data_IF_283771944578
#
_entry.id   IF_283771944578
#
_cell.length_a   1.000
_cell.length_b   1.000
_cell.length_c   1.000
_cell.angle_alpha   90.00
_cell.angle_beta   90.00
_cell.angle_gamma   90.00
#
_symmetry.space_group_name_H-M   'P 1'
#
loop_
_entity.id
_entity.type
_entity.pdbx_description
1 polymer ?
#
# COMPACT_ATOMS: atom_id res chain seq x y z
N UNK A 1 -9.21 2.24 0.66
CA UNK A 1 -7.98 2.57 1.91
C UNK A 1 -7.69 1.56 2.33
N UNK A 2 -6.12 1.54 3.29
CA UNK A 2 -5.88 0.92 3.92
C UNK A 2 -5.27 1.21 5.43
N UNK A 3 -5.61 -0.26 6.33
CA UNK A 3 -4.57 0.44 7.56
C UNK A 3 -3.38 -0.35 7.66
N UNK A 4 -2.49 0.26 8.10
CA UNK A 4 -1.14 -0.20 8.22
C UNK A 4 -0.69 0.41 9.71
N UNK A 5 -1.24 0.80 10.71
CA UNK A 5 -1.21 1.05 12.22
C UNK A 5 -0.94 -0.05 12.75
N UNK A 6 0.12 -0.32 13.31
CA UNK A 6 0.58 -1.03 13.98
C UNK A 6 0.08 -0.74 15.74
N UNK A 7 -0.44 0.23 15.97
CA UNK A 7 -0.84 0.51 17.22
C UNK A 7 -1.83 1.70 16.80
N UNK A 8 -3.08 1.70 17.69
CA UNK A 8 -3.74 0.27 17.98
C UNK A 8 -4.09 -0.77 17.24
N UNK A 9 -4.52 -1.81 17.90
CA UNK A 9 -4.77 -3.42 17.05
C UNK A 9 -6.17 -3.02 16.41
N UNK A 10 -6.87 -1.83 16.62
CA UNK A 10 -8.43 -1.83 15.80
C UNK A 10 -8.25 -0.68 15.44
N UNK A 11 -8.57 -0.34 14.01
CA UNK A 11 -9.22 1.45 13.55
C UNK A 11 -10.11 1.31 12.78
N UNK A 12 -10.73 2.63 13.07
CA UNK A 12 -11.84 2.85 12.48
C UNK A 12 -11.28 4.04 11.14
N UNK A 13 -11.76 3.63 10.12
CA UNK A 13 -11.50 4.26 8.68
C UNK A 13 -12.70 5.09 8.19
N UNK A 14 -12.31 6.86 7.78
CA UNK A 14 -13.67 7.22 7.04
C UNK A 14 -13.03 8.27 6.51
N UNK A 15 -14.16 8.35 5.92
CA UNK A 15 -13.90 9.87 4.76
C UNK A 15 -15.26 10.17 4.85
N UNK A 16 -15.47 11.43 5.30
CA UNK A 16 -15.93 12.69 5.51
C UNK A 16 -16.98 11.97 6.30
N UNK A 17 -16.46 11.64 7.37
CA UNK A 17 -17.47 10.86 8.47
C UNK A 17 -18.15 9.34 8.03
N UNK A 18 -18.66 9.60 7.02
CA UNK A 18 -18.69 7.88 6.24
C UNK A 18 -17.80 6.85 6.78
N UNK A 19 -18.06 6.40 7.69
CA UNK A 19 -17.32 4.66 8.65
C UNK A 19 -17.13 4.11 7.33
N UNK A 20 -16.01 3.46 6.90
CA UNK A 20 -15.82 2.53 5.29
C UNK A 20 -15.31 1.60 5.94
N UNK A 21 -14.92 1.52 7.55
CA UNK A 21 -14.61 0.40 8.13
C UNK A 21 -14.09 0.45 9.97
N UNK A 22 -15.27 -0.53 10.68
CA UNK A 22 -15.09 0.00 12.14
C UNK A 22 -13.96 -0.81 13.32
N UNK A 23 -13.32 -1.33 12.62
CA UNK A 23 -12.57 -2.59 13.42
C UNK A 23 -11.69 -3.35 12.36
N UNK A 24 -10.96 -2.51 11.51
CA UNK A 24 -10.05 -2.76 10.41
C UNK A 24 -8.97 -3.16 11.45
N UNK A 25 -7.90 -4.43 11.00
CA UNK A 25 -6.47 -4.94 12.24
C UNK A 25 -5.45 -4.42 10.93
N UNK A 26 -4.53 -4.31 11.11
CA UNK A 26 -3.10 -4.33 10.20
C UNK A 26 -3.31 -4.83 9.01
N UNK A 27 -3.31 -4.60 8.06
CA UNK A 27 -3.41 -5.04 6.66
C UNK A 27 -4.63 -5.07 5.91
N UNK A 28 -5.81 -4.90 6.65
CA UNK A 28 -7.08 -4.80 5.98
C UNK A 28 -7.05 -3.64 5.20
N UNK A 29 -7.51 -3.77 3.97
CA UNK A 29 -8.10 -2.68 3.04
C UNK A 29 -9.54 -2.92 3.02
N UNK A 30 -10.04 -1.76 2.72
CA UNK A 30 -11.64 -1.03 2.52
C UNK A 30 -11.52 -1.50 0.32
N UNK A 31 -12.48 -1.92 -0.14
CA UNK A 31 -12.77 -1.87 -1.29
C UNK A 31 -12.77 -0.15 -1.56
N UNK A 32 -12.87 0.02 -3.08
CA UNK A 32 -13.06 1.39 -3.19
C UNK A 32 -14.85 1.65 -3.16
N UNK A 33 -14.08 2.71 -2.72
CA UNK A 33 -16.01 3.82 -2.86
C UNK A 33 -16.19 5.25 -3.46
N UNK A 34 -17.07 5.67 -4.00
CA UNK A 34 -17.31 6.63 -4.78
C UNK A 34 -17.53 7.83 -3.69
N UNK A 35 -16.92 8.97 -3.34
CA UNK A 35 -16.98 9.61 -2.58
C UNK A 35 -17.26 11.65 -3.52
N UNK A 36 -17.61 12.56 -2.77
CA UNK A 36 -17.98 13.79 -3.61
C UNK A 36 -16.24 14.21 -3.88
N UNK A 37 -15.95 14.96 -5.22
CA UNK A 37 -14.82 15.71 -5.20
C UNK A 37 -14.65 16.84 -4.43
N UNK A 38 -13.04 17.21 -4.31
CA UNK A 38 -12.88 18.47 -3.99
C UNK A 38 -11.95 18.05 -2.66
N UNK A 39 -12.10 19.00 -1.28
CA UNK A 39 -11.22 18.46 -0.53
C UNK A 39 -11.94 17.34 0.38
N UNK A 40 -11.69 16.61 0.85
CA UNK A 40 -12.37 15.59 2.00
C UNK A 40 -11.79 15.23 2.85
N UNK A 41 -12.24 15.16 4.28
CA UNK A 41 -11.23 14.31 5.47
C UNK A 41 -10.91 13.14 5.28
N UNK A 42 -9.98 12.91 5.39
CA UNK A 42 -9.41 11.46 5.78
C UNK A 42 -9.00 10.97 7.18
N UNK A 43 -9.96 10.25 7.68
CA UNK A 43 -9.81 9.99 9.13
C UNK A 43 -9.33 8.55 9.69
N UNK A 44 -8.80 8.43 10.63
CA UNK A 44 -7.81 6.83 10.86
C UNK A 44 -8.33 7.25 12.49
N UNK A 45 -9.14 6.15 13.07
CA UNK A 45 -9.58 6.64 14.79
C UNK A 45 -9.26 5.14 15.36
N UNK A 46 -9.06 5.46 16.43
CA UNK A 46 -9.25 3.91 17.94
C UNK A 46 -10.36 3.34 17.40
N UNK A 47 -10.55 2.18 17.36
CA UNK A 47 -11.93 1.69 17.18
C UNK A 47 -13.13 2.19 18.23
N UNK A 48 -11.88 1.50 19.37
CA UNK A 48 -12.47 1.44 21.01
C UNK A 48 -12.87 2.58 21.64
N UNK A 49 -11.86 3.42 21.41
CA UNK A 49 -11.86 4.69 22.16
C UNK A 49 -12.12 6.29 21.10
N UNK A 50 -12.67 6.10 20.37
CA UNK A 50 -13.01 7.31 19.18
C UNK A 50 -11.48 7.69 19.02
N UNK A 51 -10.28 7.92 18.95
CA UNK A 51 -9.01 8.86 19.80
C UNK A 51 -9.11 9.06 18.05
N UNK A 52 -8.94 10.30 18.05
CA UNK A 52 -8.14 10.51 16.50
C UNK A 52 -6.78 10.27 16.65
N UNK A 53 -6.49 9.17 15.38
CA UNK A 53 -4.98 8.80 15.48
C UNK A 53 -4.03 9.82 13.66
N UNK A 54 -5.38 9.66 12.92
CA UNK A 54 -4.99 10.61 11.62
C UNK A 54 -6.37 11.56 11.28
N UNK A 55 -6.13 12.71 11.09
CA UNK A 55 -7.56 13.44 10.75
C UNK A 55 -6.65 14.40 9.73
N UNK A 56 -6.79 14.64 8.74
CA UNK A 56 -6.47 15.40 7.72
C UNK A 56 -7.34 15.62 6.66
N UNK A 57 -6.54 17.10 5.56
CA UNK A 57 -7.97 17.33 4.36
C UNK A 57 -6.81 17.03 3.14
N UNK A 58 -7.60 15.94 2.53
CA UNK A 58 -7.19 15.63 1.05
C UNK A 58 -7.73 16.20 0.17
N UNK A 59 -7.28 16.26 -1.33
CA UNK A 59 -7.73 16.93 -2.55
C UNK A 59 -7.90 15.61 -3.38
N UNK A 60 -9.52 15.39 -3.80
CA UNK A 60 -9.67 14.21 -4.20
C UNK A 60 -10.43 15.09 -5.81
N UNK A 61 -9.82 14.79 -6.88
CA UNK A 61 -10.03 14.95 -8.30
C UNK A 61 -11.40 14.07 -8.87
N UNK A 62 -11.99 14.70 -9.47
CA UNK A 62 -13.37 14.40 -10.09
C UNK A 62 -12.70 13.00 -11.24
N UNK A 63 -13.51 12.19 -11.51
CA UNK A 63 -13.03 11.00 -12.36
C UNK A 63 -11.51 10.27 -12.44
N UNK A 64 -11.14 10.88 -10.79
CA UNK A 64 -9.74 9.85 -10.55
C UNK A 64 -10.04 8.70 -9.42
N UNK A 65 -9.27 8.00 -9.38
CA UNK A 65 -8.55 6.62 -8.25
C UNK A 65 -7.72 7.21 -7.38
N UNK A 66 -7.81 6.74 -6.00
CA UNK A 66 -6.85 7.23 -4.86
C UNK A 66 -7.05 5.81 -3.88
N UNK A 67 -5.81 5.45 -3.40
CA UNK A 67 -4.88 4.81 -2.66
C UNK A 67 -4.99 5.27 -1.62
N UNK A 68 -5.20 5.44 0.03
CA UNK A 68 -4.87 6.17 1.35
C UNK A 68 -4.53 4.86 2.16
N UNK A 69 -3.31 5.61 2.76
CA UNK A 69 -2.48 3.97 3.58
C UNK A 69 -2.65 4.76 4.63
N UNK A 70 -3.13 4.46 6.30
CA UNK A 70 -2.47 5.15 6.97
C UNK A 70 -1.93 4.26 7.46
N UNK A 71 -0.95 4.50 8.36
CA UNK A 71 0.73 4.01 9.02
C UNK A 71 1.38 4.73 9.93
N UNK A 72 2.07 4.03 10.88
CA UNK A 72 3.19 5.01 11.89
C UNK A 72 4.48 5.16 11.77
N UNK A 73 5.19 6.55 12.10
CA UNK A 73 5.83 6.38 12.41
C UNK A 73 6.31 6.82 13.30
N UNK A 74 8.04 7.51 13.71
CA UNK A 74 8.36 7.56 14.79
C UNK A 74 7.86 8.82 15.43
N UNK A 75 7.61 9.63 14.60
CA UNK A 75 6.46 11.38 14.61
C UNK A 75 5.00 10.64 15.26
N UNK A 76 4.87 9.83 15.47
CA UNK A 76 3.17 9.11 15.61
C UNK A 76 2.57 8.95 13.63
N UNK A 77 0.84 8.17 13.88
CA UNK A 77 0.79 8.23 12.61
C UNK A 77 0.50 9.05 11.97
N UNK A 78 0.68 8.78 10.77
CA UNK A 78 0.24 9.23 9.05
C UNK A 78 -0.29 8.63 8.22
N UNK A 79 -0.69 9.24 7.00
CA UNK A 79 -1.52 8.54 6.08
C UNK A 79 -0.56 9.30 4.91
N UNK A 80 -0.36 8.19 3.45
CA UNK A 80 -0.24 8.47 2.38
C UNK A 80 -1.35 8.38 1.87
N UNK A 81 -1.69 9.71 0.87
CA UNK A 81 -2.80 9.58 -0.44
C UNK A 81 -1.50 9.34 -1.84
N UNK A 82 -2.22 8.58 -2.47
CA UNK A 82 -1.72 8.30 -3.88
C UNK A 82 -2.99 8.35 -4.89
N UNK A 83 -2.17 8.34 -5.95
CA UNK A 83 -3.26 8.54 -7.35
C UNK A 83 -3.01 7.48 -7.90
N UNK A 84 -4.15 6.60 -8.29
CA UNK A 84 -4.08 5.83 -8.92
C UNK A 84 -4.00 5.83 -10.66
N UNK A 85 -3.66 4.80 -11.32
CA UNK A 85 -3.58 4.98 -12.94
C UNK A 85 -4.85 4.01 -13.43
N UNK A 86 -5.57 4.75 -14.39
CA UNK A 86 -6.23 3.92 -14.94
C UNK A 86 -5.83 2.42 -16.43
N UNK A 87 -7.06 1.52 -15.55
CA UNK A 87 -7.04 0.34 -15.76
C UNK A 87 -7.00 0.05 -17.08
N UNK A 88 -7.50 0.77 -17.96
CA UNK A 88 -8.00 0.99 -19.39
C UNK A 88 -6.50 1.17 -20.37
N UNK A 89 -5.17 1.91 -19.66
CA UNK A 89 -4.43 1.94 -20.35
C UNK A 89 -3.35 0.71 -20.00
N UNK A 90 -4.19 -0.72 -19.58
CA UNK A 90 -2.78 -1.67 -19.01
C UNK A 90 -2.93 -2.75 -20.33
N UNK A 91 -1.87 -2.93 -21.00
CA UNK A 91 -2.24 -3.88 -21.86
C UNK A 91 -2.28 -5.38 -21.56
N UNK A 92 -3.27 -6.16 -22.57
CA UNK A 92 -3.81 -7.57 -22.10
C UNK A 92 -2.05 -8.43 -22.15
N UNK A 93 -2.17 -9.46 -20.96
CA UNK A 93 -0.98 -10.14 -20.42
C UNK A 93 -0.02 -9.39 -19.62
N UNK A 94 -0.50 -8.26 -18.69
CA UNK A 94 0.28 -7.28 -18.23
C UNK A 94 -0.55 -6.82 -16.63
N UNK A 95 -0.02 -6.29 -15.95
CA UNK A 95 -0.27 -6.22 -14.71
C UNK A 95 0.85 -4.67 -14.56
N UNK A 96 0.05 -3.85 -13.40
CA UNK A 96 0.82 -2.31 -13.22
C UNK A 96 0.80 -2.66 -11.36
N UNK A 97 2.03 -2.92 -11.05
CA UNK A 97 2.25 -3.29 -9.59
C UNK A 97 3.10 -2.03 -8.75
N UNK A 98 2.56 -1.48 -8.07
CA UNK A 98 3.50 -0.17 -7.14
C UNK A 98 3.86 -1.29 -5.83
N UNK A 99 5.02 -0.64 -4.79
CA UNK A 99 5.11 -1.21 -3.83
C UNK A 99 5.17 -0.33 -3.16
N UNK A 100 5.07 0.24 -1.82
CA UNK A 100 4.71 1.66 -0.85
C UNK A 100 5.10 0.67 0.33
N UNK A 101 6.51 1.60 0.81
CA UNK A 101 7.19 1.42 1.96
C UNK A 101 6.75 2.40 3.27
N UNK A 102 5.75 1.60 3.75
CA UNK A 102 5.00 2.23 5.32
C UNK A 102 6.00 1.58 6.41
N UNK A 103 7.42 0.87 6.02
CA UNK A 103 8.03 0.61 7.33
C UNK A 103 8.74 1.59 7.66
N UNK A 104 9.85 1.22 8.82
CA UNK A 104 10.75 2.03 9.15
C UNK A 104 12.57 2.10 8.61
N UNK A 105 12.55 1.84 7.95
CA UNK A 105 13.65 1.84 6.63
C UNK A 105 13.52 1.91 5.29
N UNK A 106 14.41 2.63 4.59
CA UNK A 106 14.40 1.99 3.03
C UNK A 106 14.74 0.88 2.49
N UNK A 107 14.70 0.52 1.68
CA UNK A 107 14.07 -0.90 1.39
C UNK A 107 14.71 -0.97 -0.51
N UNK A 108 15.12 -2.16 -1.03
CA UNK A 108 14.54 -2.73 -2.03
C UNK A 108 14.27 -3.22 -2.35
N UNK A 109 13.29 -3.57 -3.81
CA UNK A 109 12.06 -4.57 -3.86
C UNK A 109 12.71 -5.09 -4.67
N UNK A 110 12.54 -6.32 -5.00
CA UNK A 110 12.55 -7.41 -6.19
C UNK A 110 11.13 -7.85 -6.06
N UNK A 111 10.64 -7.95 -7.48
CA UNK A 111 9.22 -8.66 -8.13
C UNK A 111 10.24 -9.79 -9.13
N UNK A 112 10.12 -10.93 -8.43
CA UNK A 112 10.91 -11.88 -9.67
C UNK A 112 9.92 -13.21 -9.45
N UNK A 113 10.21 -14.31 -10.62
CA UNK A 113 9.86 -15.43 -10.47
C UNK A 113 9.91 -16.40 -8.71
N UNK A 114 8.78 -17.11 -8.10
CA UNK A 114 9.22 -17.88 -7.08
C UNK A 114 10.47 -18.71 -6.71
N UNK A 115 11.26 -18.39 -5.96
CA UNK A 115 12.54 -19.09 -5.23
C UNK A 115 13.53 -18.72 -6.17
N UNK A 116 13.32 -17.31 -7.27
CA UNK A 116 14.72 -17.14 -7.89
C UNK A 116 15.98 -16.16 -7.05
N UNK A 117 17.41 -16.35 -7.31
CA UNK A 117 18.18 -16.51 -6.73
C UNK A 117 18.53 -14.69 -6.80
N UNK A 118 18.10 -14.61 -5.34
CA UNK A 118 18.53 -12.72 -5.34
C UNK A 118 19.75 -12.33 -5.55
N UNK A 119 20.87 -13.13 -4.95
CA UNK A 119 22.33 -12.38 -5.38
C UNK A 119 22.70 -12.51 -6.86
N UNK A 120 21.98 -12.45 -7.60
CA UNK A 120 22.08 -12.94 -9.15
C UNK A 120 20.70 -11.61 -10.09
N UNK A 121 19.88 -11.28 -8.81
CA UNK A 121 18.99 -10.49 -9.22
C UNK A 121 19.55 -8.81 -8.72
N UNK A 122 18.70 -7.99 -9.79
CA UNK A 122 18.76 -6.60 -9.72
C UNK A 122 17.23 -6.37 -9.34
N UNK A 123 17.34 -5.22 -7.67
CA UNK A 123 16.04 -4.92 -7.40
C UNK A 123 15.25 -4.10 -8.64
N UNK A 124 13.74 -4.76 -8.72
CA UNK A 124 12.72 -4.15 -9.72
C UNK A 124 12.57 -2.44 -8.87
N UNK A 125 12.83 -2.21 -7.57
CA UNK A 125 12.52 -0.90 -7.08
C UNK A 125 13.88 -0.93 -6.34
N UNK A 126 14.70 0.31 -6.11
CA UNK A 126 16.33 0.37 -5.37
C UNK A 126 15.90 1.63 -4.51
N UNK A 127 16.12 1.28 -3.46
CA UNK A 127 16.19 2.81 -2.23
C UNK A 127 14.78 3.31 -2.35
N UNK A 128 13.93 2.58 -2.26
CA UNK A 128 12.37 2.64 -2.18
C UNK A 128 12.14 3.31 -0.62
N UNK A 129 12.06 5.04 -0.48
CA UNK A 129 11.91 5.90 0.98
C UNK A 129 10.66 5.93 1.35
N UNK A 130 10.27 5.77 3.01
CA UNK A 130 9.34 5.48 3.74
C UNK A 130 8.33 6.84 3.24
N UNK A 131 7.42 6.45 2.96
CA UNK A 131 5.60 7.17 2.92
C UNK A 131 6.40 8.34 1.91
N UNK A 132 6.65 7.18 0.74
CA UNK A 132 7.00 8.12 -0.65
C UNK A 132 5.68 8.23 -1.30
N UNK A 133 4.88 9.38 -1.52
CA UNK A 133 3.86 9.73 -2.04
C UNK A 133 3.95 9.37 -4.13
N UNK A 134 5.01 9.73 -4.00
CA UNK A 134 5.25 9.49 -5.77
C UNK A 134 5.77 8.10 -6.40
N UNK A 135 5.72 7.24 -5.35
CA UNK A 135 5.99 5.88 -5.82
C UNK A 135 5.23 5.45 -6.95
N UNK A 136 5.89 4.95 -8.34
CA UNK A 136 5.50 4.63 -9.55
C UNK A 136 5.36 3.08 -9.79
N UNK A 137 4.25 2.71 -10.56
CA UNK A 137 4.00 1.67 -11.28
C UNK A 137 4.65 0.91 -11.98
N UNK A 138 5.69 -0.12 -11.49
CA UNK A 138 5.94 -1.36 -12.60
C UNK A 138 4.92 -1.96 -13.39
N UNK A 139 5.78 -2.42 -14.87
CA UNK A 139 4.47 -3.23 -15.81
C UNK A 139 5.39 -4.10 -15.58
N UNK A 140 4.22 -5.54 -15.09
CA UNK A 140 4.70 -6.42 -14.64
C UNK A 140 3.89 -7.78 -15.68
N UNK A 141 4.85 -8.59 -16.62
CA UNK A 141 3.42 -9.49 -17.39
C UNK A 141 2.82 -10.17 -16.00
N UNK A 142 1.70 -11.00 -16.35
CA UNK A 142 0.51 -12.12 -15.95
C UNK A 142 1.29 -13.06 -15.38
N UNK A 143 1.17 -13.57 -13.98
CA UNK A 143 1.50 -14.96 -13.52
C UNK A 143 1.82 -14.68 -11.36
N UNK A 144 2.34 -15.80 -11.12
CA UNK A 144 2.86 -15.54 -9.77
C UNK A 144 4.53 -15.28 -9.83
N UNK A 145 4.00 -13.62 -8.25
CA UNK A 145 5.67 -13.89 -8.11
C UNK A 145 6.05 -13.76 -7.12
N UNK A 146 6.89 -13.51 -6.68
CA UNK A 146 7.65 -13.68 -5.15
C UNK A 146 8.17 -12.32 -4.92
N UNK A 147 7.67 -11.49 -4.34
CA UNK A 147 7.92 -10.28 -4.14
C UNK A 147 8.63 -10.03 -2.73
N UNK A 148 10.33 -9.44 -2.66
CA UNK A 148 10.94 -9.83 -2.13
C UNK A 148 11.51 -8.55 -1.42
N UNK A 149 11.40 -8.07 0.01
CA UNK A 149 11.86 -6.93 0.29
C UNK A 149 12.93 -6.94 1.30
N UNK A 150 14.51 -6.28 0.79
CA UNK A 150 15.46 -6.50 1.84
C UNK A 150 16.23 -4.73 2.09
N UNK A 151 16.71 -4.97 3.36
CA UNK A 151 17.37 -3.69 3.30
C UNK A 151 18.25 -3.01 2.31
N UNK A 152 18.04 -1.59 2.14
CA UNK A 152 18.68 -1.25 0.87
C UNK A 152 20.20 -1.40 0.96
N UNK A 153 20.48 -1.82 -0.55
CA UNK A 153 21.75 -1.91 -1.16
C UNK A 153 22.74 -3.14 -0.60
N UNK A 154 21.68 -4.33 0.22
CA UNK A 154 22.06 -5.63 0.89
C UNK A 154 21.13 -6.57 -0.34
N UNK A 155 21.69 -7.81 0.21
CA UNK A 155 20.21 -9.11 -0.10
C UNK A 155 19.81 -9.73 1.26
N UNK A 156 19.93 -9.00 2.55
CA UNK A 156 19.30 -9.21 3.75
C UNK A 156 17.67 -9.04 3.22
N UNK A 157 17.24 -10.08 3.46
CA UNK A 157 15.52 -10.14 2.57
C UNK A 157 14.80 -10.00 4.31
N UNK A 158 14.15 -8.79 4.30
CA UNK A 158 13.31 -7.80 5.88
C UNK A 158 11.65 -8.65 5.50
N UNK A 159 11.24 -9.34 4.27
CA UNK A 159 9.81 -9.64 4.01
C UNK A 159 9.97 -10.64 2.61
N UNK A 160 9.43 -11.42 2.46
CA UNK A 160 9.10 -11.93 1.54
C UNK A 160 7.74 -12.58 1.42
N UNK A 161 6.41 -12.28 -0.06
CA UNK A 161 5.49 -12.95 -0.19
C UNK A 161 5.38 -12.88 -1.55
N UNK A 162 4.54 -13.96 -1.81
CA UNK A 162 4.14 -14.51 -3.04
C UNK A 162 2.69 -13.71 -3.64
N UNK A 163 2.52 -13.07 -4.79
CA UNK A 163 1.57 -12.49 -5.35
C UNK A 163 0.93 -13.11 -6.67
N UNK A 164 -0.12 -13.03 -6.89
CA UNK A 164 -0.73 -13.28 -8.58
C UNK A 164 -1.07 -12.25 -9.01
N UNK A 165 -0.59 -11.75 -9.99
CA UNK A 165 -0.31 -10.01 -11.27
C UNK A 165 -1.63 -10.77 -12.11
N UNK A 166 -2.61 -9.87 -11.74
CA UNK A 166 -3.78 -10.16 -12.70
C UNK A 166 -3.86 -9.35 -13.92
N UNK A 167 -4.43 -10.05 -15.19
CA UNK A 167 -4.35 -9.22 -16.63
C UNK A 167 -5.73 -7.81 -16.11
N UNK A 168 -4.69 -6.64 -16.56
CA UNK A 168 -4.97 -5.62 -16.68
C UNK A 168 -5.42 -5.17 -15.58
N UNK A 169 -4.82 -5.14 -14.41
CA UNK A 169 -5.09 -4.58 -13.23
C UNK A 169 -3.46 -3.62 -12.77
N UNK A 170 -4.17 -2.93 -12.19
CA UNK A 170 -3.25 -2.06 -11.14
C UNK A 170 -3.17 -2.25 -9.60
N UNK A 171 -1.90 -3.05 -8.73
CA UNK A 171 -2.54 -3.77 -7.81
C UNK A 171 -0.88 -2.73 -7.05
N UNK A 172 -1.22 -2.51 -5.68
CA UNK A 172 -0.78 -1.99 -4.50
C UNK A 172 -0.13 -2.94 -3.46
N UNK A 173 1.19 -3.14 -3.35
CA UNK A 173 1.48 -3.76 -2.48
C UNK A 173 1.87 -2.96 -1.14
N UNK A 174 1.62 -3.04 -0.02
CA UNK A 174 1.99 -2.50 1.22
C UNK A 174 3.41 -2.81 1.73
N UNK A 175 4.68 -2.97 1.91
CA UNK A 175 5.41 -3.09 2.67
C UNK A 175 6.07 -2.59 4.05
N UNK A 176 5.40 -2.93 5.31
CA UNK A 176 5.51 -2.19 6.78
C UNK A 176 5.55 -3.18 7.87
N UNK A 177 5.49 -2.45 8.97
CA UNK A 177 5.80 -3.48 9.86
C UNK A 177 4.34 -3.35 11.11
N UNK A 178 4.23 -4.87 11.20
CA UNK A 178 3.39 -5.40 12.83
C UNK A 178 3.72 -6.14 14.09
N UNK A 179 3.76 -4.80 15.00
CA UNK A 179 4.43 -5.61 16.19
C UNK A 179 5.87 -6.28 15.81
N UNK A 180 6.40 -5.18 15.57
CA UNK A 180 7.88 -5.78 15.35
C UNK A 180 8.31 -6.61 14.26
N UNK A 181 7.24 -7.66 13.22
CA UNK A 181 7.40 -8.25 11.92
C UNK A 181 7.01 -7.60 11.19
N UNK A 182 8.20 -7.57 9.92
CA UNK A 182 7.79 -6.56 8.18
C UNK A 182 6.62 -7.87 7.51
N UNK A 183 6.12 -6.80 7.03
CA UNK A 183 5.06 -7.73 6.26
C UNK A 183 4.61 -7.11 5.08
N UNK A 184 4.17 -7.86 3.62
CA UNK A 184 3.79 -7.22 2.76
C UNK A 184 2.27 -7.80 2.62
N UNK A 185 0.93 -6.70 2.37
CA UNK A 185 -0.20 -6.92 1.74
C UNK A 185 -0.92 -6.34 0.79
N UNK A 186 -1.39 -7.04 0.81
CA UNK A 186 -1.98 -6.50 -1.15
C UNK A 186 -3.31 -5.71 -1.08
N UNK A 187 -3.43 -4.74 -1.39
CA UNK A 187 -4.55 -3.61 -1.05
C UNK A 187 -4.97 -3.98 -2.35
N UNK A 188 -6.74 -3.86 -1.74
CA UNK A 188 -7.62 -4.25 -2.67
C UNK A 188 -7.88 -3.83 -3.92
N UNK A 189 -8.00 -4.80 -4.88
CA UNK A 189 -7.74 -4.33 -6.34
C UNK A 189 -8.34 -3.49 -6.96
N UNK A 190 -8.05 -2.54 -7.97
CA UNK A 190 -9.20 -1.42 -8.44
C UNK A 190 -10.16 -2.55 -9.24
N UNK A 191 -11.94 -1.91 -8.64
CA UNK A 191 -12.38 -2.45 -10.09
C UNK A 191 -12.68 -1.99 -11.09
N UNK A 192 -12.69 -3.04 -12.28
CA UNK A 192 -12.71 -2.52 -13.46
C UNK A 192 -14.20 -1.80 -14.31
#
# INVERSE_FOLDING_TARGET
>A
MMDSLDNPTNVKIAVNHQVLANNSQYGFATGYTVIDNGNQTVQFSNADTGASLVDTTELFELDNYYTVIGYNTAGGPREITLSDIPNTGIASGHAMVRVVNVATQNVDVYITAPGANLNTSTPTVTNDNIGDAAQAYTDETIGTYEVRVTQAGTKNVLASNTFAFQDRLAQTIVFGVNNGTYTLSLLAARPI
#
